data_IF_127325176413
#
_entry.id   IF_127325176413
#
_cell.length_a   1.000
_cell.length_b   1.000
_cell.length_c   1.000
_cell.angle_alpha   90.00
_cell.angle_beta   90.00
_cell.angle_gamma   90.00
#
_symmetry.space_group_name_H-M   'P 1'
#
loop_
_entity.id
_entity.type
_entity.pdbx_description
1 polymer ?
#
# COMPACT_ATOMS: atom_id res chain seq x y z
N UNK A 1 -5.85 -27.74 -15.44
CA UNK A 1 -5.91 -27.47 -14.78
C UNK A 1 -5.22 -26.51 -13.89
N UNK A 2 -5.13 -25.21 -13.94
CA UNK A 2 -4.22 -24.49 -12.90
C UNK A 2 -4.94 -24.84 -11.61
N UNK A 3 -4.11 -25.15 -10.44
CA UNK A 3 -4.62 -25.01 -9.20
C UNK A 3 -4.09 -23.57 -8.87
N UNK A 4 -5.76 -23.04 -7.60
CA UNK A 4 -5.73 -22.10 -6.88
C UNK A 4 -3.97 -21.58 -6.52
N UNK A 5 -3.74 -22.25 -6.31
CA UNK A 5 -1.79 -22.10 -5.81
C UNK A 5 -1.25 -21.64 -6.73
N UNK A 6 -1.28 -21.44 -8.02
CA UNK A 6 0.01 -21.50 -8.46
C UNK A 6 -1.14 -19.94 -9.12
N UNK A 7 -2.00 -19.04 -8.80
CA UNK A 7 -1.99 -17.73 -9.05
C UNK A 7 -1.08 -17.01 -7.39
N UNK A 8 -0.61 -17.46 -6.16
CA UNK A 8 -0.29 -17.32 -4.93
C UNK A 8 1.27 -16.77 -6.28
N UNK A 9 1.12 -15.58 -5.53
CA UNK A 9 2.86 -15.27 -5.55
C UNK A 9 3.86 -15.68 -4.99
N UNK A 10 4.54 -17.03 -5.61
CA UNK A 10 5.41 -17.41 -4.62
C UNK A 10 6.92 -17.26 -4.83
N UNK A 11 7.31 -16.26 -3.83
CA UNK A 11 8.65 -16.26 -3.26
C UNK A 11 9.02 -17.55 -2.50
N UNK A 12 10.65 -18.06 -3.10
CA UNK A 12 10.50 -19.06 -2.46
C UNK A 12 11.16 -18.89 -0.90
N UNK A 13 11.24 -17.75 -0.78
CA UNK A 13 11.85 -16.84 0.58
C UNK A 13 10.96 -16.48 1.59
N UNK A 14 10.22 -16.08 1.44
CA UNK A 14 8.72 -15.33 2.13
C UNK A 14 7.39 -16.30 1.85
N UNK A 15 6.97 -17.18 3.11
CA UNK A 15 6.01 -17.63 3.14
C UNK A 15 5.82 -17.26 4.57
N UNK A 16 5.02 -15.88 4.69
CA UNK A 16 4.21 -15.63 6.29
C UNK A 16 3.15 -16.58 6.60
N UNK A 17 2.99 -17.69 6.02
CA UNK A 17 1.84 -18.45 6.11
C UNK A 17 0.49 -17.91 5.75
N UNK A 18 -0.02 -16.75 5.39
CA UNK A 18 -1.22 -15.91 4.98
C UNK A 18 -1.65 -15.87 3.96
N UNK A 19 -2.64 -16.58 3.17
CA UNK A 19 -3.50 -16.39 2.47
C UNK A 19 -4.17 -15.08 1.70
N UNK A 20 -4.35 -14.25 2.81
CA UNK A 20 -5.20 -13.45 2.62
C UNK A 20 -5.05 -11.91 3.76
N UNK A 21 -5.52 -10.76 4.20
CA UNK A 21 -4.87 -10.10 5.12
C UNK A 21 -4.90 -10.52 6.59
N UNK A 22 -4.18 -10.18 6.97
CA UNK A 22 -3.76 -11.05 8.88
C UNK A 22 -4.53 -9.26 9.32
N UNK A 23 -4.54 -10.03 10.53
CA UNK A 23 -4.95 -8.80 11.83
C UNK A 23 -3.75 -8.03 11.49
N UNK A 24 -3.79 -6.57 12.07
CA UNK A 24 -2.94 -5.49 11.99
C UNK A 24 -1.69 -6.06 12.85
N UNK A 25 0.02 -5.59 12.69
CA UNK A 25 0.38 -5.52 13.94
C UNK A 25 0.61 -7.20 13.68
N UNK A 26 0.59 -8.18 13.24
CA UNK A 26 0.92 -9.50 13.38
C UNK A 26 2.69 -9.64 13.49
N UNK A 27 3.34 -9.00 12.46
CA UNK A 27 4.57 -8.91 12.00
C UNK A 27 5.63 -7.78 12.76
N UNK A 28 6.84 -8.53 12.52
CA UNK A 28 7.75 -7.10 13.84
C UNK A 28 7.65 -5.74 13.01
N UNK A 29 7.60 -4.76 13.87
CA UNK A 29 8.04 -3.52 13.31
C UNK A 29 8.91 -3.36 12.73
N UNK A 30 9.50 -2.59 11.84
CA UNK A 30 10.01 -1.13 11.27
C UNK A 30 11.18 -1.02 12.23
N UNK A 31 11.94 -0.73 12.23
CA UNK A 31 12.92 0.24 12.68
C UNK A 31 12.29 1.41 13.48
N UNK A 32 11.45 2.23 13.15
CA UNK A 32 10.50 3.80 13.44
C UNK A 32 9.27 2.89 14.30
N UNK A 33 9.39 1.64 14.90
CA UNK A 33 7.96 0.83 15.33
C UNK A 33 6.79 0.78 14.67
N UNK A 34 6.95 1.38 13.24
CA UNK A 34 5.73 1.09 12.19
C UNK A 34 5.81 -0.32 11.87
N UNK A 35 4.52 -0.99 12.23
CA UNK A 35 3.64 -2.17 11.10
C UNK A 35 3.38 -2.26 10.33
N UNK A 36 3.65 -3.21 9.24
CA UNK A 36 2.64 -3.23 8.20
C UNK A 36 2.90 -2.40 6.71
N UNK A 37 3.98 -1.65 6.85
CA UNK A 37 4.37 -0.72 5.99
C UNK A 37 4.55 -1.66 4.75
N UNK A 38 5.12 -2.74 4.69
CA UNK A 38 5.53 -3.45 3.48
C UNK A 38 4.49 -4.54 3.15
N UNK A 39 3.19 -4.46 2.75
CA UNK A 39 2.15 -6.04 2.59
C UNK A 39 1.38 -5.80 3.70
N UNK A 40 0.46 -6.91 3.59
CA UNK A 40 -0.71 -6.76 4.61
C UNK A 40 -2.18 -6.44 3.61
N UNK A 41 -2.03 -5.27 3.93
CA UNK A 41 -3.25 -4.79 2.60
C UNK A 41 -2.56 -3.49 2.27
N UNK A 42 -2.71 -2.62 0.96
CA UNK A 42 -2.18 -1.28 0.68
C UNK A 42 -3.11 -0.51 1.03
N UNK A 43 -2.18 0.62 1.05
CA UNK A 43 -3.23 1.41 2.09
C UNK A 43 -3.44 3.15 1.29
N UNK A 44 -4.46 3.57 1.42
CA UNK A 44 -4.64 4.83 1.22
C UNK A 44 -4.00 5.68 1.59
N UNK A 45 -3.53 6.84 0.60
CA UNK A 45 -3.24 8.28 1.33
C UNK A 45 -3.37 9.66 0.85
N UNK A 46 -3.48 10.54 1.52
CA UNK A 46 -4.24 11.47 1.19
C UNK A 46 -3.84 12.50 -0.06
N UNK A 47 -2.41 11.91 -0.70
CA UNK A 47 -2.15 12.39 -1.76
C UNK A 47 -3.05 12.37 -2.98
N UNK A 48 -2.91 13.11 -3.89
CA UNK A 48 -3.42 13.20 -5.59
C UNK A 48 -2.40 12.52 -6.09
N UNK A 49 -2.74 11.57 -7.19
CA UNK A 49 -2.11 10.66 -8.17
C UNK A 49 -1.48 11.34 -9.09
N UNK A 50 -0.38 11.85 -8.80
CA UNK A 50 0.25 12.76 -10.50
C UNK A 50 1.51 11.61 -10.78
N UNK A 51 1.25 10.83 -11.59
CA UNK A 51 2.62 9.91 -13.01
C UNK A 51 3.86 10.86 -12.72
N UNK A 52 4.79 9.65 -12.75
CA UNK A 52 6.29 10.17 -13.23
C UNK A 52 6.33 9.91 -14.20
N UNK A 53 7.19 11.03 -14.69
CA UNK A 53 7.46 12.13 -14.53
C UNK A 53 6.68 13.49 -14.12
N UNK A 54 6.78 14.13 -13.01
CA UNK A 54 5.57 15.39 -12.57
C UNK A 54 6.00 16.23 -13.69
N UNK A 55 4.59 16.01 -14.87
CA UNK A 55 4.70 16.94 -15.65
C UNK A 55 2.76 17.91 -15.19
N UNK A 56 3.37 19.20 -15.72
CA UNK A 56 2.82 20.62 -14.69
C UNK A 56 1.40 20.50 -15.38
N UNK A 57 0.75 19.72 -16.52
CA UNK A 57 -0.40 19.34 -16.80
C UNK A 57 -0.82 17.85 -16.70
N UNK A 58 -1.05 17.31 -15.60
CA UNK A 58 -2.02 16.15 -15.36
C UNK A 58 -3.08 16.51 -16.08
N UNK A 59 -3.85 15.26 -16.63
CA UNK A 59 -5.05 15.40 -17.15
C UNK A 59 -6.03 15.28 -15.98
N UNK A 60 -7.13 15.93 -16.40
CA UNK A 60 -7.69 16.34 -14.72
C UNK A 60 -8.34 14.67 -14.39
N UNK A 61 -8.53 13.76 -15.23
CA UNK A 61 -8.72 12.23 -14.92
C UNK A 61 -7.57 11.91 -13.58
N UNK A 62 -6.59 12.03 -13.91
CA UNK A 62 -5.65 11.80 -12.92
C UNK A 62 -5.57 12.65 -11.16
N UNK A 63 -6.02 13.47 -11.99
CA UNK A 63 -6.08 14.13 -10.14
C UNK A 63 -7.03 14.04 -9.66
N UNK A 64 -7.93 13.38 -10.15
CA UNK A 64 -9.13 12.49 -9.40
C UNK A 64 -8.47 11.05 -8.51
N UNK A 65 -7.56 10.65 -9.05
CA UNK A 65 -7.21 9.46 -8.34
C UNK A 65 -6.50 9.54 -7.10
N UNK A 66 -6.31 8.83 -5.85
CA UNK A 66 -5.65 8.83 -5.00
C UNK A 66 -4.39 8.24 -4.70
N UNK A 67 -3.62 8.44 -4.61
CA UNK A 67 -2.34 7.32 -4.34
C UNK A 67 -2.78 6.14 -3.08
N UNK A 68 -2.40 4.76 -3.91
CA UNK A 68 -2.22 4.08 -2.51
C UNK A 68 -0.66 3.12 -2.53
N UNK A 69 -0.43 3.15 -1.24
CA UNK A 69 1.21 2.26 -1.18
C UNK A 69 0.71 1.05 -0.34
N UNK A 70 2.25 0.42 -0.20
CA UNK A 70 2.81 -0.43 0.65
C UNK A 70 2.21 -1.48 0.31
N UNK A 71 2.07 -2.09 -0.71
CA UNK A 71 1.59 -3.26 -1.47
C UNK A 71 0.38 -3.58 -0.78
N UNK A 72 0.07 -5.34 -0.75
CA UNK A 72 -0.32 -6.60 -0.45
C UNK A 72 -0.59 -7.57 -0.23
N UNK A 73 -1.30 -8.43 0.48
CA UNK A 73 -1.20 -10.04 0.19
C UNK A 73 -1.55 -10.17 -1.15
N UNK A 74 -2.21 -9.62 -1.79
CA UNK A 74 -2.47 -9.97 -3.26
C UNK A 74 -1.35 -10.00 -4.18
N UNK A 75 -0.19 -8.80 -4.07
CA UNK A 75 1.26 -8.16 -4.99
C UNK A 75 2.23 -9.56 -4.90
N UNK A 76 2.70 -9.15 -5.63
CA UNK A 76 3.80 -9.75 -5.09
C UNK A 76 4.91 -9.20 -4.93
N UNK A 77 6.04 -9.69 -3.80
CA UNK A 77 6.72 -8.60 -2.87
C UNK A 77 7.50 -7.25 -3.97
N UNK A 78 7.76 -7.37 -5.18
CA UNK A 78 8.19 -6.44 -6.09
C UNK A 78 6.99 -5.28 -6.66
N UNK A 79 6.20 -5.41 -5.81
CA UNK A 79 5.45 -4.34 -5.85
C UNK A 79 4.92 -3.94 -4.62
N UNK A 80 5.57 -4.35 -3.34
CA UNK A 80 4.96 -3.82 -2.58
C UNK A 80 6.69 -3.37 -1.78
N UNK A 81 7.42 -2.30 -2.64
CA UNK A 81 8.49 -1.79 -2.64
C UNK A 81 8.06 -0.52 -1.79
N UNK A 82 8.62 0.41 -1.36
CA UNK A 82 8.52 1.99 -1.08
C UNK A 82 8.52 2.46 -2.37
N UNK A 83 9.03 2.02 -3.18
CA UNK A 83 8.72 3.22 -4.52
C UNK A 83 7.29 3.01 -4.89
N UNK A 84 6.48 1.72 -5.26
CA UNK A 84 5.59 1.33 -5.66
C UNK A 84 4.56 2.20 -5.67
N UNK A 85 3.87 3.07 -6.37
CA UNK A 85 2.62 3.61 -5.81
C UNK A 85 1.28 2.94 -7.00
N UNK A 86 0.18 3.20 -6.45
CA UNK A 86 -0.93 2.71 -7.35
C UNK A 86 -2.06 3.87 -7.61
N UNK A 87 -2.74 4.25 -8.10
CA UNK A 87 -3.72 5.14 -8.21
C UNK A 87 -5.27 4.23 -8.56
N UNK A 88 -5.94 5.03 -7.26
CA UNK A 88 -7.34 4.42 -7.36
C UNK A 88 -8.24 5.40 -7.57
N UNK A 89 -9.76 5.26 -8.28
CA UNK A 89 -10.42 6.54 -7.28
C UNK A 89 -10.96 6.67 -6.21
N UNK A 90 -11.28 7.55 -5.62
CA UNK A 90 -11.72 7.52 -3.75
C UNK A 90 -13.10 6.75 -3.85
N UNK A 91 -14.13 6.90 -4.71
CA UNK A 91 -14.97 5.83 -4.31
C UNK A 91 -15.14 4.45 -4.88
N UNK A 92 -13.56 4.25 -5.43
CA UNK A 92 -13.59 2.90 -5.45
C UNK A 92 -13.13 1.78 -4.23
N UNK A 93 -13.58 0.79 -3.87
CA UNK A 93 -13.61 -0.37 -2.54
C UNK A 93 -12.86 -1.70 -3.30
N UNK A 94 -11.21 -1.81 -3.64
CA UNK A 94 -10.15 -2.68 -3.80
C UNK A 94 -10.15 -3.32 -2.36
N UNK A 95 -10.52 -4.75 -2.40
CA UNK A 95 -10.76 -5.67 -1.64
C UNK A 95 -9.33 -5.66 -0.41
N UNK A 96 -8.43 -5.52 -1.01
CA UNK A 96 -6.81 -5.73 -0.79
C UNK A 96 -6.07 -4.50 -0.29
N UNK A 97 -7.27 -3.12 -0.16
CA UNK A 97 -6.68 -1.93 -0.02
C UNK A 97 -7.55 -1.47 1.58
N UNK A 98 -6.61 -1.04 2.56
CA UNK A 98 -7.17 -0.45 3.97
C UNK A 98 -6.64 1.09 3.72
N UNK A 99 -6.62 1.59 4.75
CA UNK A 99 -6.30 2.95 5.46
C UNK A 99 -5.38 2.41 6.57
N UNK A 100 -4.96 3.76 7.07
CA UNK A 100 -3.87 4.14 8.49
C UNK A 100 -4.37 5.43 8.75
N UNK A 101 -4.90 5.76 10.65
CA UNK A 101 -4.65 7.07 10.58
C UNK A 101 -3.48 7.81 11.35
N UNK A 102 -3.23 8.64 10.71
CA UNK A 102 -2.00 9.66 11.29
C UNK A 102 -2.72 10.93 12.14
N UNK A 103 -1.90 10.55 13.45
CA UNK A 103 -2.46 12.14 13.54
C UNK A 103 -1.03 12.87 13.74
N UNK A 104 -1.60 14.35 13.71
CA UNK A 104 -0.09 15.21 13.14
C UNK A 104 -0.81 16.16 14.90
N UNK A 105 0.32 16.08 15.32
CA UNK A 105 1.23 16.91 16.91
C UNK A 105 1.29 18.43 15.81
N UNK A 106 0.08 19.72 16.54
CA UNK A 106 0.13 20.35 15.83
C UNK A 106 1.15 21.60 17.23
N UNK A 107 1.01 21.23 18.31
CA UNK A 107 1.70 21.53 19.37
C UNK A 107 3.42 21.39 20.04
N UNK A 108 4.04 20.86 18.27
CA UNK A 108 5.53 20.90 18.31
C UNK A 108 5.94 21.48 17.65
N UNK A 109 5.80 23.23 18.64
CA UNK A 109 6.44 24.01 18.04
C UNK A 109 7.91 23.95 18.19
N UNK A 110 8.99 23.80 17.30
CA UNK A 110 9.78 23.64 17.61
C UNK A 110 10.87 25.13 17.91
N UNK A 111 11.16 24.86 19.50
CA UNK A 111 12.16 25.80 20.04
C UNK A 111 13.81 25.90 19.00
#
# INVERSE_FOLDING_TARGET
>A
MRKFWDFLPKILNVNDHQLISCPVASYQPNPWGLYDMNGNVAEWTASDYIPYPLKEKANKEAVEKKVVRGGSWRERPKYSTSAVRKAYLPWQRPMNVGFRIVVLDHDSKAN
#
